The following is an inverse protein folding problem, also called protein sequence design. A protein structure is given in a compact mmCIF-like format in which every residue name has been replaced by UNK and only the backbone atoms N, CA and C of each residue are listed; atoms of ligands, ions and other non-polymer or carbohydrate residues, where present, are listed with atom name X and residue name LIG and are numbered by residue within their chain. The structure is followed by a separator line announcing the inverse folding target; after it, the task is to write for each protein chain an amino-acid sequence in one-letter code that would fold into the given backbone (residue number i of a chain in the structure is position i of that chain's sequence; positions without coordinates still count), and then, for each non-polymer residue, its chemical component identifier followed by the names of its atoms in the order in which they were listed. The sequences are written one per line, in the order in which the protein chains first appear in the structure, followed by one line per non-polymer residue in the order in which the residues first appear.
data_IF_759768393014
#
_entry.id   IF_759768393014
#
_cell.length_a   1.000
_cell.length_b   1.000
_cell.length_c   1.000
_cell.angle_alpha   90.00
_cell.angle_beta   90.00
_cell.angle_gamma   90.00
#
_symmetry.space_group_name_H-M   'P 1'
#
loop_
_entity.id
_entity.type
_entity.pdbx_description
1 polymer ?
#
# COMPACT_ATOMS: atom_id res chain seq x y z
N UNK A 1 0.58 -54.01 -48.46
CA UNK A 1 -0.93 -53.70 -48.75
C UNK A 1 -1.21 -52.34 -47.69
N UNK A 2 -2.00 -51.56 -48.12
CA UNK A 2 -2.20 -50.66 -49.22
C UNK A 2 -2.38 -49.19 -48.88
N UNK A 3 -1.84 -48.12 -49.66
CA UNK A 3 -1.75 -46.90 -49.20
C UNK A 3 -3.78 -46.55 -49.88
N UNK A 4 -3.83 -45.59 -48.87
CA UNK A 4 -5.07 -44.65 -49.52
C UNK A 4 -5.24 -43.59 -48.42
N UNK A 5 -4.40 -42.50 -49.20
CA UNK A 5 -4.66 -40.88 -49.43
C UNK A 5 -6.20 -40.60 -49.28
N UNK A 6 -6.14 -39.23 -48.40
CA UNK A 6 -7.79 -38.78 -48.72
C UNK A 6 -7.18 -36.67 -48.89
N UNK A 7 -6.97 -36.14 -49.54
CA UNK A 7 -6.91 -34.73 -49.66
C UNK A 7 -7.77 -33.69 -48.92
N UNK A 8 -7.25 -32.55 -48.75
CA UNK A 8 -7.64 -31.46 -48.61
C UNK A 8 -8.86 -30.95 -48.28
N UNK A 9 -8.87 -29.77 -47.59
CA UNK A 9 -9.56 -28.90 -47.26
C UNK A 9 -8.94 -27.36 -46.83
N UNK A 10 -8.47 -26.74 -47.52
CA UNK A 10 -7.84 -25.52 -47.19
C UNK A 10 -9.19 -24.45 -47.35
N UNK A 11 -9.64 -23.64 -45.87
CA UNK A 11 -10.62 -23.21 -45.82
C UNK A 11 -10.06 -21.35 -45.65
N UNK A 12 -9.49 -20.92 -46.76
CA UNK A 12 -9.63 -19.43 -46.65
C UNK A 12 -10.25 -18.59 -45.52
N UNK A 13 -9.49 -18.01 -44.46
CA UNK A 13 -9.99 -17.34 -43.70
C UNK A 13 -9.97 -15.49 -44.02
N UNK A 14 -10.79 -15.10 -44.28
CA UNK A 14 -11.18 -14.01 -45.26
C UNK A 14 -10.56 -13.05 -43.60
N UNK A 15 -9.85 -12.47 -44.00
CA UNK A 15 -9.35 -11.26 -42.52
C UNK A 15 -9.79 -10.22 -43.14
N UNK A 16 -10.71 -9.64 -42.48
CA UNK A 16 -12.04 -8.41 -42.03
C UNK A 16 -11.41 -7.63 -41.53
N UNK A 17 -10.39 -6.46 -42.26
CA UNK A 17 -9.51 -5.42 -41.61
C UNK A 17 -11.33 -4.56 -41.24
N UNK A 18 -10.94 -4.05 -39.75
CA UNK A 18 -11.70 -3.20 -39.27
C UNK A 18 -11.12 -1.81 -39.20
N UNK A 19 -11.61 -1.17 -39.39
CA UNK A 19 -10.95 0.31 -39.73
C UNK A 19 -11.89 0.94 -38.14
N UNK A 20 -10.77 1.87 -37.40
CA UNK A 20 -11.87 2.51 -36.61
C UNK A 20 -12.35 3.75 -36.72
N UNK A 21 -13.27 3.95 -36.95
CA UNK A 21 -14.46 4.96 -37.01
C UNK A 21 -13.98 5.66 -36.22
N UNK A 22 -13.29 6.97 -36.32
CA UNK A 22 -13.18 8.32 -35.85
C UNK A 22 -14.52 8.96 -35.74
N UNK A 23 -15.38 9.10 -34.82
CA UNK A 23 -16.59 9.95 -34.46
C UNK A 23 -16.04 11.12 -34.10
N UNK A 24 -15.87 12.69 -35.00
CA UNK A 24 -15.73 13.41 -34.88
C UNK A 24 -16.73 14.13 -34.12
N UNK A 25 -16.68 14.42 -32.93
CA UNK A 25 -17.80 15.53 -32.26
C UNK A 25 -17.87 17.00 -32.47
N UNK A 26 -18.38 17.53 -33.25
CA UNK A 26 -18.64 19.04 -33.48
C UNK A 26 -19.28 19.09 -32.24
N UNK A 27 -18.54 19.95 -31.57
CA UNK A 27 -19.07 20.91 -30.08
C UNK A 27 -19.41 22.54 -31.22
N UNK A 28 -20.60 22.50 -30.80
CA UNK A 28 -21.39 23.66 -31.25
C UNK A 28 -21.28 25.00 -30.30
N UNK A 29 -20.35 25.84 -30.84
CA UNK A 29 -20.07 26.94 -29.10
C UNK A 29 -21.08 27.65 -29.95
N UNK A 30 -22.55 27.59 -28.80
CA UNK A 30 -23.06 28.85 -28.73
C UNK A 30 -22.45 29.96 -27.65
N UNK A 31 -22.21 31.01 -28.40
CA UNK A 31 -21.76 32.30 -27.34
C UNK A 31 -22.64 32.74 -26.58
N UNK A 32 -22.52 33.06 -25.61
CA UNK A 32 -22.85 34.04 -24.66
C UNK A 32 -22.24 34.62 -23.48
N UNK A 33 -21.52 35.61 -23.41
CA UNK A 33 -20.59 36.98 -22.79
C UNK A 33 -20.69 36.21 -21.53
N UNK A 34 -19.63 36.89 -20.85
CA UNK A 34 -19.08 36.97 -19.46
C UNK A 34 -19.00 35.99 -18.29
N UNK A 35 -17.88 35.58 -18.57
CA UNK A 35 -17.12 35.65 -16.64
C UNK A 35 -15.93 35.31 -16.63
N UNK A 36 -15.70 36.26 -15.78
CA UNK A 36 -14.17 36.85 -15.68
C UNK A 36 -13.73 35.39 -14.50
N UNK A 37 -13.27 34.17 -15.10
CA UNK A 37 -12.80 33.62 -14.15
C UNK A 37 -11.84 32.47 -15.20
N UNK A 38 -10.26 32.54 -14.36
CA UNK A 38 -9.37 32.02 -14.69
C UNK A 38 -9.48 30.69 -15.04
N UNK A 39 -9.55 30.08 -16.19
CA UNK A 39 -9.17 28.80 -16.66
C UNK A 39 -8.53 27.71 -15.91
N UNK A 40 -8.22 27.48 -15.27
CA UNK A 40 -7.78 25.97 -14.85
C UNK A 40 -7.77 24.72 -15.93
N UNK A 41 -7.01 24.45 -16.57
CA UNK A 41 -7.21 23.16 -17.04
C UNK A 41 -7.53 22.47 -16.26
N UNK A 42 -8.41 21.50 -16.55
CA UNK A 42 -9.04 20.50 -15.50
C UNK A 42 -7.62 19.17 -15.57
N UNK A 43 -7.35 19.00 -14.46
CA UNK A 43 -5.88 18.08 -14.13
C UNK A 43 -6.69 16.98 -14.78
N UNK A 44 -6.45 16.37 -16.17
CA UNK A 44 -6.49 14.85 -16.15
C UNK A 44 -6.12 13.60 -15.11
N UNK A 45 -7.12 12.47 -15.21
CA UNK A 45 -6.91 11.40 -13.98
C UNK A 45 -7.60 10.41 -14.65
N UNK A 46 -6.67 9.49 -15.50
CA UNK A 46 -7.06 7.98 -16.31
C UNK A 46 -7.23 6.69 -15.22
N UNK A 47 -6.33 6.79 -14.27
CA UNK A 47 -6.29 6.13 -13.81
C UNK A 47 -7.20 5.62 -11.81
N UNK A 48 -7.62 7.12 -12.06
CA UNK A 48 -8.09 6.94 -10.05
C UNK A 48 -8.81 5.83 -9.93
N UNK A 49 -9.02 5.96 -8.63
CA UNK A 49 -9.92 4.85 -7.85
C UNK A 49 -11.24 5.58 -7.96
N UNK A 50 -12.29 4.40 -8.55
CA UNK A 50 -13.41 5.11 -8.30
C UNK A 50 -14.61 4.87 -6.83
N UNK A 51 -15.19 5.81 -6.17
CA UNK A 51 -15.91 5.60 -5.32
C UNK A 51 -16.99 4.54 -5.87
N UNK A 52 -17.24 3.21 -5.19
CA UNK A 52 -17.83 2.81 -5.15
C UNK A 52 -18.75 2.67 -4.09
N UNK A 53 -18.00 2.62 -2.75
CA UNK A 53 -18.81 2.36 -1.10
C UNK A 53 -18.80 3.52 -0.32
N UNK A 54 -17.34 3.53 -0.26
CA UNK A 54 -16.92 5.11 0.51
C UNK A 54 -15.78 5.85 -0.42
N UNK A 55 -15.66 6.88 -0.06
CA UNK A 55 -14.93 8.11 -0.75
C UNK A 55 -13.74 8.74 -0.50
N UNK A 56 -13.68 7.47 1.19
CA UNK A 56 -11.87 7.26 1.45
C UNK A 56 -11.26 7.12 0.57
N UNK A 57 -11.37 5.77 -0.71
CA UNK A 57 -10.78 5.26 -1.87
C UNK A 57 -9.87 6.33 -3.24
N UNK A 58 -10.64 7.57 -2.71
CA UNK A 58 -9.74 8.78 -3.41
C UNK A 58 -8.91 9.67 -3.26
N UNK A 59 -8.59 9.63 -1.73
CA UNK A 59 -7.45 9.79 -1.25
C UNK A 59 -5.77 9.30 -1.18
N UNK A 60 -5.03 10.01 -1.45
CA UNK A 60 -3.61 9.88 -2.00
C UNK A 60 -3.05 8.44 -1.63
N UNK A 61 -3.22 8.55 -0.44
CA UNK A 61 -2.42 7.16 0.07
C UNK A 61 -3.32 5.78 -0.33
N UNK A 62 -4.30 6.07 -0.95
CA UNK A 62 -4.57 4.53 -1.51
C UNK A 62 -3.93 4.38 -2.94
N UNK A 63 -3.58 2.99 -2.94
CA UNK A 63 -3.58 2.43 -4.62
C UNK A 63 -4.49 2.11 -5.66
N UNK A 64 -4.28 2.25 -6.77
CA UNK A 64 -5.45 1.19 -7.13
C UNK A 64 -6.24 -0.10 -6.71
N UNK A 65 -7.36 0.05 -6.35
CA UNK A 65 -8.15 -1.16 -6.13
C UNK A 65 -7.42 -2.73 -6.65
N UNK A 66 -7.13 -3.68 -6.83
CA UNK A 66 -7.28 -5.06 -7.09
C UNK A 66 -8.51 -5.33 -7.56
N UNK A 67 -9.75 -5.09 -6.51
CA UNK A 67 -11.26 -5.22 -7.01
C UNK A 67 -11.19 -6.83 -6.82
N UNK A 68 -12.34 -7.69 -7.59
CA UNK A 68 -11.98 -9.03 -7.49
C UNK A 68 -12.50 -9.80 -6.10
N UNK A 69 -12.11 -10.71 -5.82
CA UNK A 69 -11.93 -10.80 -4.52
C UNK A 69 -11.60 -10.53 -3.08
N UNK A 70 -11.48 -9.02 -3.34
CA UNK A 70 -10.74 -8.12 -2.25
C UNK A 70 -11.77 -7.36 -1.92
N UNK A 71 -11.46 -7.00 -0.68
CA UNK A 71 -12.46 -5.89 0.28
C UNK A 71 -11.71 -4.62 0.61
N UNK A 72 -11.78 -3.80 0.54
CA UNK A 72 -11.11 -2.48 1.64
C UNK A 72 -12.02 -2.69 3.02
N UNK A 73 -10.91 -2.13 3.67
CA UNK A 73 -11.49 -2.16 5.81
C UNK A 73 -10.89 -0.40 5.52
N UNK A 74 -11.83 -0.01 6.34
CA UNK A 74 -11.63 1.51 6.69
C UNK A 74 -11.88 1.86 8.01
N UNK A 75 -10.73 1.38 9.08
CA UNK A 75 -10.82 1.55 10.00
C UNK A 75 -10.80 3.61 10.31
N UNK A 76 -11.59 3.52 11.66
CA UNK A 76 -12.17 4.96 12.03
C UNK A 76 -12.24 4.82 13.24
N UNK A 77 -11.50 6.31 13.86
CA UNK A 77 -11.77 6.58 15.28
C UNK A 77 -12.68 6.78 15.63
N UNK A 78 -13.30 6.57 16.84
CA UNK A 78 -14.60 7.07 17.30
C UNK A 78 -14.23 8.12 18.32
N UNK A 79 -14.46 9.10 18.02
CA UNK A 79 -14.00 10.36 17.99
C UNK A 79 -14.10 11.04 19.61
N UNK A 80 -12.48 11.05 20.16
CA UNK A 80 -11.77 11.94 21.13
C UNK A 80 -12.76 13.06 20.62
N UNK A 81 -12.60 14.11 21.30
CA UNK A 81 -12.92 15.02 21.10
C UNK A 81 -12.07 16.41 20.50
N UNK A 82 -10.66 15.84 20.38
CA UNK A 82 -9.91 16.92 20.11
C UNK A 82 -9.51 15.91 18.10
N UNK A 83 -10.17 15.03 17.84
CA UNK A 83 -9.80 14.77 16.17
C UNK A 83 -11.54 13.99 16.07
N UNK A 84 -11.67 14.90 14.44
CA UNK A 84 -13.31 14.28 13.93
C UNK A 84 -13.62 13.43 14.14
N UNK A 85 -14.57 12.88 14.23
CA UNK A 85 -15.48 11.12 14.33
C UNK A 85 -15.40 10.58 13.21
N UNK A 86 -15.14 11.27 12.11
CA UNK A 86 -14.81 10.81 10.92
C UNK A 86 -13.28 10.11 9.97
N UNK A 87 -12.60 10.15 11.22
CA UNK A 87 -10.82 10.31 11.30
C UNK A 87 -10.63 9.10 10.89
N UNK A 88 -9.86 8.67 9.56
CA UNK A 88 -9.51 7.61 8.99
C UNK A 88 -8.18 7.49 10.12
N UNK A 89 -8.23 6.35 10.56
CA UNK A 89 -7.33 5.84 11.40
C UNK A 89 -5.90 5.26 9.90
N UNK A 90 -6.39 4.32 9.54
CA UNK A 90 -5.92 3.41 8.30
C UNK A 90 -7.09 3.02 7.81
N UNK A 91 -6.45 2.17 6.26
CA UNK A 91 -7.23 1.24 5.67
C UNK A 91 -6.19 0.16 5.02
N UNK A 92 -7.20 -1.04 5.16
CA UNK A 92 -6.94 -2.23 4.22
C UNK A 92 -7.17 -2.95 2.76
N UNK A 93 -6.41 -2.95 2.00
CA UNK A 93 -7.45 -3.95 1.01
C UNK A 93 -6.83 -5.28 1.47
N UNK A 94 -7.93 -6.11 1.64
CA UNK A 94 -8.02 -7.82 1.89
C UNK A 94 -8.24 -8.46 1.23
N UNK A 95 -7.38 -9.61 0.46
CA UNK A 95 -7.52 -10.31 -0.29
C UNK A 95 -8.83 -11.72 0.81
N UNK A 96 -10.14 -11.75 0.30
CA UNK A 96 -10.80 -12.73 0.74
C UNK A 96 -10.27 -14.33 0.52
N UNK A 97 -9.83 -14.49 -0.71
CA UNK A 97 -9.86 -15.33 -0.90
C UNK A 97 -8.11 -16.66 -0.53
N UNK A 98 -6.79 -15.57 -0.29
CA UNK A 98 -5.99 -15.56 0.52
C UNK A 98 -5.86 -15.20 1.99
N UNK A 99 -7.08 -14.50 2.65
CA UNK A 99 -7.27 -14.54 3.76
C UNK A 99 -5.51 -13.74 4.16
N UNK A 100 -5.76 -12.83 3.57
CA UNK A 100 -4.13 -11.96 3.44
C UNK A 100 -4.29 -10.46 3.10
N UNK A 101 -3.74 -9.44 3.79
CA UNK A 101 -3.59 -8.44 3.35
C UNK A 101 -2.91 -7.95 2.49
N UNK A 102 -2.89 -7.45 1.30
CA UNK A 102 -2.44 -6.47 0.26
C UNK A 102 -1.27 -5.52 0.41
N UNK A 103 -1.92 -4.50 1.16
CA UNK A 103 -1.18 -3.25 1.53
C UNK A 103 -2.15 -2.95 2.84
N UNK A 104 -1.83 -1.98 3.79
CA UNK A 104 -2.35 -1.27 4.82
C UNK A 104 -1.60 -0.08 4.23
N UNK A 105 -2.74 1.43 4.15
CA UNK A 105 -2.62 2.62 3.58
C UNK A 105 -3.09 3.58 4.77
N UNK A 106 -2.53 5.09 5.18
CA UNK A 106 -2.51 6.06 6.17
C UNK A 106 -1.57 7.29 5.57
N UNK A 107 -2.39 7.87 6.72
CA UNK A 107 -1.89 9.47 6.69
C UNK A 107 -1.27 9.91 7.97
N UNK A 108 0.60 10.49 7.82
CA UNK A 108 0.87 11.16 8.81
C UNK A 108 1.02 12.69 8.78
N UNK A 109 0.21 13.04 9.87
CA UNK A 109 0.34 14.63 9.84
C UNK A 109 0.55 15.37 11.44
N UNK A 110 0.82 16.43 10.98
CA UNK A 110 0.57 17.06 13.04
C UNK A 110 -0.61 16.38 13.82
N UNK A 111 -1.89 16.17 13.39
CA UNK A 111 -3.01 15.87 13.69
C UNK A 111 -3.16 14.74 14.29
N UNK A 112 -1.69 13.45 13.77
CA UNK A 112 -1.85 12.45 14.28
C UNK A 112 -0.88 11.99 15.04
N UNK A 113 -0.07 13.41 15.97
CA UNK A 113 1.07 13.26 16.70
C UNK A 113 0.50 12.71 18.28
N UNK A 114 0.85 11.82 19.10
CA UNK A 114 0.09 11.67 20.12
C UNK A 114 1.42 10.72 21.41
N UNK A 115 1.18 10.65 22.11
CA UNK A 115 2.09 9.96 23.51
C UNK A 115 1.14 8.94 23.96
N UNK A 116 -0.09 8.15 23.37
CA UNK A 116 -0.75 7.35 24.35
C UNK A 116 0.46 5.70 23.90
N UNK A 117 0.19 5.48 25.28
CA UNK A 117 0.67 4.44 25.30
C UNK A 117 0.73 2.92 24.32
N UNK A 118 1.29 2.00 24.45
CA UNK A 118 0.88 0.86 23.60
C UNK A 118 -0.06 0.20 24.00
N UNK A 119 -1.14 0.15 23.62
CA UNK A 119 -2.01 -1.30 24.14
C UNK A 119 -1.60 -2.73 24.18
N UNK A 120 -1.17 -2.88 25.44
CA UNK A 120 -0.43 -4.23 25.74
C UNK A 120 -1.20 -5.65 25.58
N UNK A 121 -2.43 -5.23 25.14
CA UNK A 121 -3.42 -6.34 24.64
C UNK A 121 -3.34 -7.59 23.63
N UNK A 122 -3.22 -8.56 23.24
CA UNK A 122 -3.34 -9.73 22.49
C UNK A 122 -4.00 -9.33 21.18
N UNK A 123 -3.33 -9.74 20.27
CA UNK A 123 -3.99 -9.62 19.01
C UNK A 123 -4.93 -10.34 18.88
N UNK A 124 -5.75 -9.37 18.09
CA UNK A 124 -7.20 -9.99 18.26
C UNK A 124 -7.77 -10.20 16.38
N UNK A 125 -8.96 -10.98 16.22
CA UNK A 125 -9.65 -10.91 15.08
C UNK A 125 -10.53 -9.38 14.69
N UNK A 126 -10.38 -9.55 13.33
CA UNK A 126 -11.16 -8.60 13.26
C UNK A 126 -12.31 -8.55 12.87
N UNK A 127 -13.45 -7.54 13.54
CA UNK A 127 -14.57 -7.77 14.03
C UNK A 127 -15.28 -6.86 12.42
N UNK A 128 -14.71 -6.51 12.08
CA UNK A 128 -15.22 -5.69 10.30
C UNK A 128 -14.83 -6.45 9.14
N UNK A 129 -14.43 -7.78 9.42
CA UNK A 129 -14.55 -8.56 8.80
C UNK A 129 -15.28 -10.04 8.91
N UNK A 130 -16.12 -10.35 8.08
CA UNK A 130 -17.19 -11.36 7.93
C UNK A 130 -15.86 -13.01 8.49
N UNK A 131 -16.41 -13.84 9.42
CA UNK A 131 -15.61 -14.89 9.69
C UNK A 131 -15.17 -15.66 8.81
N UNK A 132 -15.69 -16.06 8.00
CA UNK A 132 -15.41 -16.64 6.70
C UNK A 132 -13.96 -16.91 5.89
N UNK A 133 -13.55 -15.25 6.17
CA UNK A 133 -12.10 -14.35 5.42
C UNK A 133 -11.49 -14.07 6.29
N UNK A 134 -11.05 -14.69 7.26
CA UNK A 134 -9.88 -14.63 8.05
C UNK A 134 -9.91 -16.03 8.74
N UNK A 135 -8.93 -16.23 9.36
CA UNK A 135 -8.29 -17.10 10.07
C UNK A 135 -8.32 -17.21 11.27
N UNK A 136 -8.93 -18.11 11.95
CA UNK A 136 -9.60 -18.29 13.35
C UNK A 136 -8.32 -18.30 14.58
N UNK A 137 -7.94 -19.52 14.02
CA UNK A 137 -6.72 -19.33 15.20
C UNK A 137 -5.80 -18.51 14.69
N UNK A 138 -4.35 -18.03 16.03
CA UNK A 138 -3.44 -17.68 15.93
C UNK A 138 -2.22 -18.67 15.22
N UNK A 139 -2.15 -18.69 14.10
CA UNK A 139 -1.08 -19.44 13.21
C UNK A 139 1.20 -18.80 13.64
N UNK A 140 0.51 -17.91 14.22
CA UNK A 140 2.11 -17.12 14.79
C UNK A 140 1.94 -18.14 15.53
N UNK A 141 1.63 -18.03 16.98
CA UNK A 141 2.10 -19.22 17.74
C UNK A 141 3.04 -20.07 17.41
N UNK A 142 3.87 -20.17 18.13
CA UNK A 142 5.58 -21.39 17.91
C UNK A 142 5.83 -21.82 16.31
N UNK A 143 4.95 -20.62 15.36
CA UNK A 143 5.71 -21.13 13.65
C UNK A 143 6.91 -20.24 13.20
N UNK A 144 7.40 -19.51 14.19
CA UNK A 144 9.38 -18.91 14.39
C UNK A 144 9.04 -17.73 13.48
N UNK A 145 7.56 -16.93 13.43
CA UNK A 145 7.58 -15.92 12.69
C UNK A 145 7.11 -14.72 13.77
N UNK A 146 6.90 -13.32 14.20
CA UNK A 146 6.47 -12.55 14.58
C UNK A 146 5.17 -12.29 14.23
N UNK A 147 4.37 -11.63 14.98
CA UNK A 147 3.07 -10.64 14.61
C UNK A 147 3.65 -9.35 13.58
N UNK A 148 4.26 -9.34 12.15
CA UNK A 148 4.50 -7.80 12.18
C UNK A 148 3.29 -6.88 11.58
N UNK A 149 3.61 -5.57 11.93
CA UNK A 149 2.34 -4.90 12.23
C UNK A 149 2.39 -4.14 10.78
N UNK A 150 1.48 -4.00 9.41
CA UNK A 150 1.80 -3.03 8.60
C UNK A 150 1.43 -1.75 8.63
N UNK A 151 0.50 -1.58 8.81
CA UNK A 151 0.54 0.19 10.00
C UNK A 151 1.01 -0.33 11.18
N UNK A 152 2.13 0.50 12.14
CA UNK A 152 3.05 0.70 12.41
C UNK A 152 2.03 1.21 14.18
N UNK A 153 1.88 0.31 15.12
CA UNK A 153 1.45 1.20 16.30
C UNK A 153 1.91 2.37 16.54
N UNK A 154 3.58 1.98 16.64
CA UNK A 154 4.26 3.85 17.02
C UNK A 154 3.58 4.73 16.31
N UNK A 155 3.14 4.60 14.99
CA UNK A 155 2.49 5.82 13.89
C UNK A 155 0.83 6.01 14.39
N UNK A 156 0.59 5.04 15.22
CA UNK A 156 -1.18 5.33 15.57
C UNK A 156 -1.26 5.84 17.28
N UNK A 157 -0.56 6.66 17.98
CA UNK A 157 -0.16 6.99 19.25
C UNK A 157 -1.09 8.13 19.66
N UNK A 158 -1.99 8.73 18.78
CA UNK A 158 -2.57 10.06 18.52
C UNK A 158 -4.43 9.47 19.91
N UNK A 159 -4.54 8.24 19.87
CA UNK A 159 -5.71 8.12 20.67
C UNK A 159 -5.66 6.54 21.15
N UNK A 160 -6.29 5.80 21.78
CA UNK A 160 -6.54 4.25 22.44
C UNK A 160 -7.03 3.53 21.32
N UNK A 161 -8.51 4.59 21.09
CA UNK A 161 -8.83 3.27 19.69
C UNK A 161 -7.81 3.25 18.23
N UNK A 162 -7.24 4.07 17.73
CA UNK A 162 -6.57 4.25 17.18
C UNK A 162 -5.24 3.40 17.07
N UNK A 163 -4.58 3.11 18.20
CA UNK A 163 -3.21 2.38 18.82
C UNK A 163 -3.67 0.77 18.69
N UNK A 164 -5.35 0.41 19.54
CA UNK A 164 -5.99 -0.34 19.86
C UNK A 164 -6.30 -1.35 18.15
N UNK A 165 -6.72 -0.69 17.59
CA UNK A 165 -7.17 -1.41 16.22
C UNK A 165 -6.03 -1.42 15.38
N UNK A 166 -4.55 -1.02 15.60
CA UNK A 166 -3.03 -1.60 15.27
C UNK A 166 -3.07 -3.25 15.33
N UNK A 167 -3.71 -3.67 16.51
CA UNK A 167 -4.01 -4.89 16.36
C UNK A 167 -4.77 -6.05 16.43
N UNK A 168 -5.19 -5.38 15.22
CA UNK A 168 -6.16 -6.00 14.52
C UNK A 168 -5.45 -7.48 13.63
N UNK A 169 -5.72 -8.53 13.31
CA UNK A 169 -5.08 -9.67 12.58
C UNK A 169 -4.76 -9.50 11.35
N UNK A 170 -5.50 -8.53 10.66
CA UNK A 170 -5.80 -7.76 9.38
C UNK A 170 -5.00 -7.34 9.17
N UNK A 171 -4.00 -6.28 10.26
CA UNK A 171 -3.09 -5.45 10.14
C UNK A 171 -1.65 -6.05 10.43
N UNK A 172 -1.27 -8.02 9.97
CA UNK A 172 -0.53 -8.59 10.62
C UNK A 172 0.13 -9.58 9.23
N UNK A 173 1.24 -9.16 9.40
CA UNK A 173 1.85 -10.28 8.38
C UNK A 173 3.34 -11.00 9.07
N UNK A 174 3.36 -12.34 8.74
CA UNK A 174 4.65 -13.01 9.23
C UNK A 174 5.88 -12.51 8.99
N UNK A 175 6.36 -11.79 9.93
CA UNK A 175 7.53 -11.47 9.71
C UNK A 175 9.20 -12.24 10.55
N UNK A 176 10.29 -12.38 9.91
CA UNK A 176 11.09 -13.08 10.76
C UNK A 176 11.53 -11.93 12.06
N UNK A 177 12.23 -12.37 13.30
CA UNK A 177 12.26 -11.18 14.59
C UNK A 177 13.78 -10.30 13.50
N UNK A 178 14.32 -10.86 13.09
CA UNK A 178 15.93 -10.02 12.84
C UNK A 178 15.15 -9.04 11.33
N UNK A 179 14.47 -8.89 11.20
CA UNK A 179 13.37 -8.21 10.02
C UNK A 179 12.57 -7.59 10.88
N UNK A 180 11.65 -7.63 11.85
CA UNK A 180 10.77 -6.79 12.53
C UNK A 180 11.40 -6.50 13.66
N UNK A 181 12.07 -7.21 14.48
CA UNK A 181 12.14 -7.35 15.84
C UNK A 181 13.44 -6.30 16.30
N UNK A 182 13.44 -5.75 17.18
CA UNK A 182 15.03 -5.54 18.19
C UNK A 182 15.35 -6.30 19.04
N UNK A 183 16.56 -6.29 19.68
CA UNK A 183 17.23 -6.88 20.79
C UNK A 183 18.39 -5.76 20.99
N UNK A 184 18.41 -5.47 22.87
CA UNK A 184 19.74 -4.76 23.15
C UNK A 184 20.27 -5.76 24.11
N UNK A 185 20.10 -6.92 23.64
CA UNK A 185 20.39 -7.53 24.59
C UNK A 185 21.67 -8.84 24.56
N UNK A 186 22.70 -9.48 25.01
CA UNK A 186 23.38 -10.63 24.60
C UNK A 186 24.14 -10.20 23.29
N UNK A 187 24.60 -11.58 22.57
CA UNK A 187 26.23 -11.40 21.43
C UNK A 187 24.99 -11.06 20.44
N UNK A 188 24.07 -11.36 20.14
CA UNK A 188 22.80 -10.98 18.87
C UNK A 188 22.00 -9.94 19.45
N UNK A 189 22.67 -8.87 19.19
CA UNK A 189 22.41 -7.31 19.17
C UNK A 189 21.94 -6.97 17.76
N UNK A 190 20.68 -6.17 17.55
CA UNK A 190 20.56 -6.12 16.44
C UNK A 190 19.32 -4.84 16.35
N UNK A 191 18.85 -4.48 15.67
CA UNK A 191 17.78 -3.85 15.09
C UNK A 191 17.38 -4.36 13.34
N UNK A 192 16.26 -4.84 13.28
CA UNK A 192 15.66 -5.02 11.99
C UNK A 192 15.09 -4.46 10.81
N UNK A 193 15.69 -4.47 9.92
CA UNK A 193 15.70 -3.53 8.43
C UNK A 193 14.47 -2.98 8.77
N UNK A 194 13.12 -3.81 8.49
CA UNK A 194 11.56 -3.32 9.07
C UNK A 194 11.39 -2.13 10.12
N UNK A 195 12.02 -2.21 10.90
CA UNK A 195 11.81 -1.03 12.32
C UNK A 195 12.66 0.02 11.73
N UNK A 196 13.72 -0.56 11.36
CA UNK A 196 14.50 0.87 11.16
C UNK A 196 14.14 1.73 9.76
N UNK A 197 13.11 0.81 8.67
CA UNK A 197 12.85 1.85 7.60
C UNK A 197 11.45 2.50 8.76
N UNK A 198 10.64 1.56 9.25
CA UNK A 198 9.49 2.35 10.20
C UNK A 198 9.65 3.58 10.64
N UNK A 199 11.03 3.37 10.95
CA UNK A 199 11.30 5.22 12.19
C UNK A 199 11.71 6.02 11.19
N UNK A 200 12.53 5.70 10.34
CA UNK A 200 12.90 6.47 9.02
C UNK A 200 11.47 7.13 8.21
N UNK A 201 10.66 6.49 7.80
CA UNK A 201 9.25 6.96 7.69
C UNK A 201 8.49 7.87 8.83
N UNK A 202 8.71 7.20 9.96
CA UNK A 202 8.01 8.30 10.87
C UNK A 202 8.74 9.72 11.34
N UNK A 203 10.44 9.52 11.14
CA UNK A 203 10.68 10.62 11.28
C UNK A 203 10.06 11.83 10.00
N UNK A 204 9.93 11.44 9.04
CA UNK A 204 9.39 12.28 7.88
C UNK A 204 8.13 13.20 8.42
N UNK A 205 7.03 12.63 9.00
CA UNK A 205 6.18 13.07 9.86
C UNK A 205 6.16 15.05 9.78
N UNK A 206 5.14 15.06 9.01
CA UNK A 206 5.41 16.73 8.98
C UNK A 206 4.97 17.43 10.24
N UNK A 207 5.55 18.51 10.30
CA UNK A 207 5.38 19.59 11.47
C UNK A 207 4.14 20.43 10.89
N UNK A 208 4.25 21.04 10.13
CA UNK A 208 3.63 21.95 9.18
C UNK A 208 2.08 21.00 9.31
N UNK A 209 1.18 22.42 9.43
CA UNK A 209 -0.53 21.88 9.53
C UNK A 209 -0.97 21.64 7.75
N UNK A 210 -0.16 22.00 7.23
CA UNK A 210 -0.99 21.72 5.53
C UNK A 210 -0.38 20.89 4.73
N UNK A 211 0.78 20.33 5.52
CA UNK A 211 2.04 19.00 5.01
C UNK A 211 1.48 17.79 5.08
N UNK A 212 1.44 17.08 4.42
CA UNK A 212 1.12 15.42 4.92
C UNK A 212 1.51 14.04 4.08
N UNK A 213 2.30 13.13 4.97
CA UNK A 213 2.94 11.92 4.13
C UNK A 213 2.02 10.92 4.13
N UNK A 214 1.77 10.44 2.87
CA UNK A 214 0.96 9.92 2.86
C UNK A 214 1.83 8.15 2.27
N UNK A 215 1.16 7.40 3.09
CA UNK A 215 2.02 5.84 3.56
C UNK A 215 1.12 4.83 2.72
N UNK A 216 2.02 3.63 2.25
CA UNK A 216 1.34 3.03 1.74
C UNK A 216 2.10 1.56 2.17
N UNK A 217 2.06 0.43 2.84
CA UNK A 217 2.99 -0.71 3.28
C UNK A 217 2.62 -1.66 2.88
N UNK A 218 3.16 -2.92 2.37
CA UNK A 218 2.37 -4.52 2.51
C UNK A 218 3.54 -5.00 2.15
N UNK A 219 3.28 -6.47 2.39
CA UNK A 219 4.18 -7.73 1.85
C UNK A 219 3.74 -8.95 1.00
N UNK A 220 4.36 -9.13 -0.10
CA UNK A 220 3.84 -9.36 -1.44
C UNK A 220 3.24 -11.29 -1.30
N UNK A 221 2.25 -11.29 -1.60
CA UNK A 221 1.11 -11.92 -1.65
C UNK A 221 0.25 -12.14 -3.20
N UNK A 222 0.94 -11.87 -4.09
CA UNK A 222 0.08 -12.29 -4.90
C UNK A 222 0.67 -13.33 -6.24
N UNK A 223 2.23 -12.89 -6.22
CA UNK A 223 3.43 -14.07 -6.98
C UNK A 223 3.72 -14.78 -6.32
N UNK A 224 4.11 -16.07 -6.27
CA UNK A 224 3.99 -17.17 -5.51
C UNK A 224 5.76 -17.36 -5.56
N UNK A 225 6.41 -16.84 -6.64
CA UNK A 225 7.94 -16.64 -6.49
C UNK A 225 8.42 -15.66 -5.22
N UNK A 226 7.10 -14.72 -4.99
CA UNK A 226 7.76 -13.67 -3.98
C UNK A 226 6.88 -14.14 -2.61
N UNK A 227 6.50 -15.21 -2.42
CA UNK A 227 6.11 -15.85 -1.08
C UNK A 227 7.17 -17.42 -0.41
N UNK A 228 7.70 -17.22 0.85
CA UNK A 228 8.64 -18.07 1.12
C UNK A 228 7.86 -19.32 1.50
N UNK A 229 6.89 -19.27 2.29
CA UNK A 229 5.77 -20.58 2.64
C UNK A 229 4.69 -19.93 2.78
N UNK A 230 3.98 -20.80 3.39
CA UNK A 230 2.58 -20.86 4.22
C UNK A 230 2.78 -21.45 5.60
N UNK A 231 2.16 -21.07 6.99
CA UNK A 231 2.25 -21.20 7.94
C UNK A 231 1.24 -22.41 7.97
N UNK A 232 1.43 -23.51 8.69
CA UNK A 232 0.13 -24.79 8.31
C UNK A 232 -0.08 -25.01 6.82
N UNK A 233 0.35 -24.34 6.01
CA UNK A 233 0.08 -24.35 4.50
C UNK A 233 -1.62 -23.52 4.12
N UNK A 234 -1.24 -22.43 5.32
CA UNK A 234 -2.52 -21.62 5.28
C UNK A 234 -2.12 -19.83 4.78
N UNK A 235 -1.41 -19.96 6.03
CA UNK A 235 -1.32 -18.02 6.51
C UNK A 235 0.13 -17.92 5.41
N UNK A 236 0.18 -16.89 4.69
CA UNK A 236 1.35 -16.78 3.63
C UNK A 236 2.26 -16.04 4.36
N UNK A 237 3.81 -16.30 4.29
CA UNK A 237 4.81 -15.49 5.14
C UNK A 237 5.18 -14.89 3.55
N UNK A 238 5.07 -13.23 2.91
CA UNK A 238 5.98 -12.91 2.46
C UNK A 238 7.11 -12.89 2.01
N UNK A 239 7.66 -12.77 0.80
CA UNK A 239 9.26 -12.74 1.08
C UNK A 239 10.02 -11.43 0.72
N UNK A 240 9.11 -10.51 0.56
CA UNK A 240 9.20 -8.80 -0.07
C UNK A 240 8.34 -8.39 0.96
N UNK A 241 8.90 -7.56 1.37
CA UNK A 241 8.35 -6.26 2.01
C UNK A 241 8.33 -4.72 1.33
N UNK A 242 7.32 -3.86 1.07
CA UNK A 242 7.34 -2.25 0.68
C UNK A 242 6.54 -1.40 0.92
N UNK A 243 7.75 -0.29 1.02
CA UNK A 243 6.63 1.28 1.68
C UNK A 243 6.67 1.90 0.19
N UNK A 244 5.76 2.37 0.00
CA UNK A 244 5.43 3.80 -0.26
C UNK A 244 4.97 5.07 -0.18
N UNK A 245 5.78 5.80 -0.23
CA UNK A 245 5.51 7.53 0.83
C UNK A 245 5.62 8.33 -0.37
N UNK A 246 4.76 9.40 -0.10
CA UNK A 246 4.39 10.19 -0.94
C UNK A 246 4.14 11.90 -0.14
N UNK A 247 5.46 12.93 0.28
CA UNK A 247 5.09 13.54 1.02
C UNK A 247 4.34 14.99 0.30
N UNK A 248 3.63 15.15 0.51
CA UNK A 248 2.83 16.83 0.10
C UNK A 248 3.32 17.82 0.73
N UNK A 249 4.09 19.14 0.10
CA UNK A 249 4.27 19.72 1.18
C UNK A 249 4.42 21.63 0.82
N UNK A 250 4.72 22.46 0.97
CA UNK A 250 5.14 23.81 -0.37
C UNK A 250 5.33 23.84 -1.42
N UNK A 251 6.37 22.99 -1.11
CA UNK A 251 7.34 22.93 -2.66
C UNK A 251 6.64 21.77 -3.66
N UNK A 252 5.39 21.38 -3.26
CA UNK A 252 4.63 20.09 -4.03
C UNK A 252 4.92 18.89 -3.86
N UNK A 253 5.01 17.81 -4.59
CA UNK A 253 5.08 16.26 -4.46
C UNK A 253 6.22 15.76 -4.60
N UNK A 254 6.75 14.96 -3.12
CA UNK A 254 7.90 14.06 -3.98
C UNK A 254 7.61 12.33 -3.48
N UNK A 255 8.10 11.74 -4.46
CA UNK A 255 7.54 10.40 -3.50
C UNK A 255 8.80 9.17 -3.40
N UNK A 256 9.12 8.12 -2.38
CA UNK A 256 10.19 7.45 -2.34
C UNK A 256 9.60 5.86 -2.06
N UNK A 257 9.95 4.82 -2.66
CA UNK A 257 9.78 3.30 -2.71
C UNK A 257 10.64 3.16 -1.78
N UNK A 258 10.31 1.80 -0.82
CA UNK A 258 11.57 0.85 -0.31
C UNK A 258 10.69 -0.16 -1.12
N UNK A 259 12.05 -1.36 -0.93
CA UNK A 259 11.66 -2.83 -1.24
C UNK A 259 13.12 -3.56 -0.33
N UNK A 260 12.43 -4.95 -0.03
CA UNK A 260 13.17 -5.37 1.35
C UNK A 260 12.98 -6.78 1.04
N UNK A 261 13.49 -7.76 1.24
CA UNK A 261 13.44 -9.32 1.55
C UNK A 261 13.85 -9.65 3.07
N UNK A 262 13.08 -9.76 3.59
CA UNK A 262 13.10 -10.80 4.92
C UNK A 262 14.15 -11.28 4.63
N UNK A 263 14.95 -11.56 5.93
CA UNK A 263 15.67 -12.43 6.00
C UNK A 263 15.57 -13.44 7.10
N UNK A 264 16.05 -14.09 7.97
CA UNK A 264 15.87 -15.01 8.45
C UNK A 264 16.84 -14.53 10.02
N UNK A 265 18.19 -15.24 9.12
CA UNK A 265 19.29 -14.96 10.24
C UNK A 265 20.42 -13.73 10.14
N UNK A 266 20.10 -12.98 9.34
CA UNK A 266 20.47 -11.33 9.34
C UNK A 266 19.82 -10.24 9.85
N UNK A 267 20.70 -9.95 10.87
CA UNK A 267 20.56 -8.18 11.50
C UNK A 267 21.08 -7.87 9.57
N UNK A 268 20.49 -6.57 9.83
CA UNK A 268 21.11 -5.36 8.48
C UNK A 268 20.94 -3.87 9.18
N UNK A 269 21.36 -3.69 10.41
CA UNK A 269 21.41 -2.97 11.59
C UNK A 269 22.26 -1.35 10.63
N UNK A 270 23.41 -1.95 10.30
CA UNK A 270 24.47 -1.02 9.52
C UNK A 270 23.89 -0.73 8.02
N UNK A 271 23.37 -1.44 7.50
CA UNK A 271 22.72 -0.83 6.21
C UNK A 271 22.47 0.28 5.66
N UNK A 272 22.82 1.25 5.01
CA UNK A 272 22.53 2.43 4.63
C UNK A 272 20.93 2.14 3.89
N UNK A 273 19.99 2.75 4.90
CA UNK A 273 18.54 2.53 4.14
C UNK A 273 18.05 3.21 2.44
N UNK A 274 19.11 3.88 2.21
CA UNK A 274 19.49 4.37 0.42
C UNK A 274 19.68 3.13 -0.54
N UNK A 275 19.98 2.06 0.60
CA UNK A 275 20.56 0.66 -0.54
C UNK A 275 18.79 -0.15 -1.06
N UNK A 276 17.91 0.06 -0.11
CA UNK A 276 16.39 -0.65 -0.24
C UNK A 276 15.63 0.37 -1.01
N UNK A 277 15.85 1.88 -1.28
CA UNK A 277 14.97 2.74 -1.85
C UNK A 277 15.14 2.46 -3.32
N UNK A 278 14.11 2.47 -4.03
CA UNK A 278 13.10 2.51 -5.39
C UNK A 278 12.44 3.44 -6.08
N UNK A 279 12.30 4.05 -6.93
CA UNK A 279 11.21 4.86 -7.67
C UNK A 279 10.10 3.76 -7.66
N UNK A 280 8.82 4.62 -6.95
CA UNK A 280 7.46 4.57 -6.90
C UNK A 280 7.00 3.64 -8.52
N UNK A 281 7.65 3.70 -9.61
CA UNK A 281 7.71 3.12 -11.31
C UNK A 281 8.12 1.76 -11.02
N UNK A 282 9.92 1.92 -9.98
CA UNK A 282 9.80 0.61 -9.90
C UNK A 282 9.31 -0.55 -9.21
N UNK A 283 9.01 0.22 -7.92
CA UNK A 283 8.14 -0.53 -7.31
C UNK A 283 7.14 -1.17 -7.45
N UNK A 284 6.31 -0.43 -8.39
CA UNK A 284 5.36 -0.99 -8.84
C UNK A 284 5.02 -2.13 -10.13
N UNK A 285 6.41 -2.04 -10.90
CA UNK A 285 6.97 -2.99 -11.68
C UNK A 285 7.00 -4.58 -10.30
N UNK A 286 7.88 -4.38 -9.13
CA UNK A 286 7.85 -5.33 -8.41
C UNK A 286 6.46 -5.88 -7.52
N UNK A 287 5.66 -5.08 -7.67
CA UNK A 287 4.92 -5.34 -6.66
C UNK A 287 3.33 -5.42 -7.59
N UNK A 288 3.16 -5.20 -8.83
CA UNK A 288 1.78 -5.20 -9.40
C UNK A 288 0.84 -4.27 -8.92
N UNK A 289 1.38 -3.54 -7.83
CA UNK A 289 0.11 -2.17 -7.83
C UNK A 289 0.37 -1.20 -7.69
N UNK A 290 -0.38 -0.12 -8.70
CA UNK A 290 -0.43 1.27 -8.66
C UNK A 290 -0.76 2.24 -7.84
N UNK A 291 0.17 2.63 -7.51
CA UNK A 291 0.83 3.38 -6.12
C UNK A 291 -0.15 5.14 -6.58
N UNK A 292 -0.21 5.63 -5.63
CA UNK A 292 -0.68 7.38 -5.70
C UNK A 292 -1.81 7.18 -6.70
N UNK A 293 -2.42 6.37 -7.44
CA UNK A 293 -3.42 6.23 -8.85
C UNK A 293 -4.80 7.85 -8.66
N UNK A 294 -4.62 8.39 -7.57
CA UNK A 294 -5.61 9.33 -6.93
C UNK A 294 -4.81 11.03 -7.67
N UNK A 295 -3.73 10.89 -7.69
CA UNK A 295 -3.07 12.13 -8.31
C UNK A 295 -3.16 12.20 -9.64
N UNK A 296 -3.58 13.95 -10.14
CA UNK A 296 -3.22 13.81 -11.50
C UNK A 296 -2.05 13.11 -12.88
N UNK A 297 -2.59 12.77 -13.45
CA UNK A 297 -1.56 11.48 -14.17
C UNK A 297 -0.31 12.28 -14.26
N UNK A 298 -0.25 13.72 -14.54
CA UNK A 298 0.85 14.59 -15.35
C UNK A 298 2.10 14.66 -13.78
N UNK A 299 1.10 14.73 -12.44
CA UNK A 299 1.65 14.98 -11.40
C UNK A 299 2.55 13.31 -10.78
N UNK A 300 1.63 12.16 -10.85
CA UNK A 300 2.11 10.95 -10.46
C UNK A 300 2.59 11.02 -11.10
N UNK A 301 3.05 10.84 -12.79
CA UNK A 301 4.35 10.68 -13.69
C UNK A 301 5.50 10.43 -13.04
N UNK A 302 5.22 12.48 -12.97
CA UNK A 302 6.58 12.95 -12.77
C UNK A 302 7.40 12.64 -10.74
N UNK A 303 6.39 12.37 -10.43
CA UNK A 303 6.62 12.20 -8.79
C UNK A 303 7.10 10.66 -8.87
N UNK A 304 6.41 9.46 -9.48
CA UNK A 304 6.76 8.54 -9.21
C UNK A 304 8.27 7.86 -10.04
N UNK A 305 8.56 8.54 -11.00
CA UNK A 305 10.12 8.33 -12.36
C UNK A 305 11.41 8.48 -11.51
N UNK A 306 11.36 8.96 -10.52
CA UNK A 306 12.51 9.74 -9.74
C UNK A 306 12.44 9.65 -7.89
N UNK A 307 13.41 9.43 -7.57
CA UNK A 307 13.57 10.06 -6.27
C UNK A 307 14.77 10.86 -6.66
N UNK A 308 14.26 11.87 -5.16
CA UNK A 308 15.59 12.72 -4.55
C UNK A 308 16.01 11.95 -3.53
N UNK A 309 16.92 11.25 -3.65
CA UNK A 309 17.48 10.30 -2.07
C UNK A 309 18.16 11.55 -1.22
N UNK A 310 18.48 12.63 -1.52
CA UNK A 310 19.55 13.52 -0.13
C UNK A 310 18.38 14.08 0.29
N UNK A 311 17.09 14.70 -0.59
CA UNK A 311 15.85 15.40 -0.23
C UNK A 311 15.13 14.88 0.72
N UNK A 312 14.99 13.30 0.98
CA UNK A 312 14.58 12.42 2.23
C UNK A 312 15.56 12.30 3.39
N UNK A 313 16.91 12.57 2.99
CA UNK A 313 17.84 13.05 4.34
C UNK A 313 18.52 11.34 4.50
N UNK A 314 18.12 10.78 3.47
CA UNK A 314 19.27 9.17 3.34
C UNK A 314 20.36 9.51 2.62
N UNK A 315 21.28 8.74 3.15
CA UNK A 315 23.24 8.65 2.84
C UNK A 315 23.04 7.30 1.67
#
# INVERSE_FOLDING_TARGET
MSVKSIFSKIALLKLAIILPSFILLTVSCSNDDNDNGGSGKEEINLNKNEVTTDKAVTRLEFPRLKGGNSIVLIYRTKGDKQYDKDEINYCVEWDCSKKSQRWSCYQMHQGYTGNYSRVTDSYHNDTNLDSEYYWAEDYYYGSGYEHGHICPNADRKFSYDANYQTFYMTNMQPQYHKFNGYTNSGQDQGEGLWVRMEDQVRSWTPRAKTDTLYVCKGGTIDNEDQIISRIQGKLIVPKYFFMACLLKNSEGYRAIGFWAEQKKDEWRTDDPLSLYAVTIDRLEELTGIDFFCNLPDDTENKVESSIAIKAWGLK
#
